data_IF_970710730303
#
_entry.id   IF_970710730303
#
_cell.length_a   1.000
_cell.length_b   1.000
_cell.length_c   1.000
_cell.angle_alpha   90.00
_cell.angle_beta   90.00
_cell.angle_gamma   90.00
#
_symmetry.space_group_name_H-M   'P 1'
#
loop_
_entity.id
_entity.type
_entity.pdbx_description
1 polymer ?
#
# COMPACT_ATOMS: atom_id res chain seq x y z
N UNK A 1 -4.38 5.12 -5.70
CA UNK A 1 -3.20 4.41 -4.97
C UNK A 1 -2.91 5.15 -3.92
N UNK A 2 -3.92 6.07 -3.56
CA UNK A 2 -3.35 7.50 -2.01
C UNK A 2 -3.37 6.25 -1.34
N UNK A 3 -3.95 6.02 -0.64
CA UNK A 3 -4.07 5.46 0.87
C UNK A 3 -2.76 3.75 1.03
N UNK A 4 -2.54 3.22 0.11
CA UNK A 4 -1.86 2.20 0.18
C UNK A 4 -0.42 2.73 0.66
N UNK A 5 -0.07 4.01 0.14
CA UNK A 5 1.52 4.45 0.11
C UNK A 5 1.66 4.65 1.56
N UNK A 6 0.35 5.10 2.22
CA UNK A 6 0.39 5.28 3.69
C UNK A 6 0.24 4.10 4.60
N UNK A 7 -0.86 3.22 3.88
CA UNK A 7 -1.64 1.93 4.77
C UNK A 7 -0.47 0.72 5.48
N UNK A 8 -0.86 -0.34 5.43
CA UNK A 8 -0.33 -1.37 5.88
C UNK A 8 1.30 -1.90 5.34
N UNK A 9 2.27 -2.29 6.22
CA UNK A 9 3.19 -2.68 5.55
C UNK A 9 3.47 -3.09 4.63
N UNK A 10 2.54 -3.99 3.87
CA UNK A 10 2.00 -5.21 2.85
C UNK A 10 1.73 -4.66 1.73
N UNK A 11 0.49 -3.41 1.76
CA UNK A 11 0.61 -2.47 0.99
C UNK A 11 1.35 -1.54 0.27
N UNK A 12 2.31 -1.03 1.19
CA UNK A 12 3.43 0.07 0.91
C UNK A 12 4.36 -1.20 0.28
N UNK A 13 4.86 -2.24 0.59
CA UNK A 13 5.92 -3.36 0.22
C UNK A 13 5.28 -4.01 -1.25
N UNK A 14 3.86 -4.18 -1.49
CA UNK A 14 3.07 -4.47 -3.04
C UNK A 14 3.49 -3.38 -3.59
N UNK A 15 3.25 -1.93 -3.32
CA UNK A 15 3.05 -0.68 -4.00
C UNK A 15 4.90 -0.40 -4.58
N UNK A 16 5.88 -0.97 -3.85
CA UNK A 16 7.05 -0.63 -3.86
C UNK A 16 7.65 -1.72 -5.05
N UNK A 17 7.15 -3.05 -5.05
CA UNK A 17 7.30 -4.21 -6.06
C UNK A 17 7.20 -3.52 -7.46
N UNK A 18 5.86 -2.94 -7.52
CA UNK A 18 5.09 -2.23 -8.49
C UNK A 18 6.03 -1.33 -9.29
N UNK A 19 6.54 -0.55 -8.39
CA UNK A 19 7.16 0.30 -8.99
C UNK A 19 9.13 -0.14 -9.37
N UNK A 20 9.49 -0.79 -8.67
CA UNK A 20 10.29 -1.80 -9.37
C UNK A 20 10.26 -2.04 -10.39
N UNK A 21 9.38 -3.61 -10.37
CA UNK A 21 9.44 -3.89 -12.49
C UNK A 21 8.90 -2.82 -12.89
N UNK A 22 8.08 -1.52 -13.01
CA UNK A 22 8.07 -0.76 -13.37
C UNK A 22 9.17 -0.25 -14.12
N UNK A 23 10.19 0.38 -13.67
CA UNK A 23 11.89 0.66 -13.64
C UNK A 23 12.40 -0.11 -14.48
N UNK A 24 11.79 -1.33 -14.87
CA UNK A 24 12.70 -2.84 -15.56
C UNK A 24 11.93 -2.47 -16.68
N UNK A 25 10.73 -1.99 -17.07
CA UNK A 25 10.01 -2.14 -18.28
C UNK A 25 9.79 -0.40 -19.10
N UNK A 26 9.50 0.58 -17.89
CA UNK A 26 9.30 2.15 -18.51
C UNK A 26 10.69 2.80 -18.63
N UNK A 27 10.34 3.84 -19.15
CA UNK A 27 11.83 4.95 -19.53
C UNK A 27 11.73 5.74 -18.24
N UNK A 28 10.79 5.93 -17.92
CA UNK A 28 10.60 7.37 -16.78
C UNK A 28 9.55 6.43 -15.50
N UNK A 29 9.55 6.16 -14.72
CA UNK A 29 8.77 5.75 -13.54
C UNK A 29 9.38 7.19 -12.14
N UNK A 30 8.16 7.68 -12.12
CA UNK A 30 7.85 8.25 -10.76
C UNK A 30 6.89 8.05 -10.05
N UNK A 31 7.46 7.54 -8.77
CA UNK A 31 6.59 7.07 -7.88
C UNK A 31 6.72 8.12 -6.55
N UNK A 32 6.08 8.04 -5.60
CA UNK A 32 5.81 8.87 -4.18
C UNK A 32 7.59 8.94 -3.78
N UNK A 33 7.79 10.18 -3.31
CA UNK A 33 9.45 10.33 -3.75
C UNK A 33 10.02 11.50 -4.34
N UNK A 34 9.67 11.10 -5.71
CA UNK A 34 10.19 11.92 -6.73
C UNK A 34 9.78 13.52 -6.50
N UNK A 35 8.64 14.06 -6.50
CA UNK A 35 8.05 15.33 -6.21
C UNK A 35 6.63 15.49 -5.88
N UNK A 36 6.13 16.42 -5.53
CA UNK A 36 4.96 16.85 -5.40
C UNK A 36 3.89 16.54 -5.46
N UNK A 37 3.80 16.26 -7.31
CA UNK A 37 2.83 15.72 -8.05
C UNK A 37 2.82 13.99 -7.79
N UNK A 38 3.94 13.76 -7.79
CA UNK A 38 3.94 12.11 -7.40
C UNK A 38 3.43 11.75 -5.95
N UNK A 39 2.86 12.65 -4.89
CA UNK A 39 2.67 12.21 -3.60
C UNK A 39 2.22 11.20 -3.18
N UNK A 40 0.79 10.64 -4.41
CA UNK A 40 0.32 9.50 -3.70
C UNK A 40 -0.07 8.29 -5.17
N UNK A 41 0.66 8.12 -6.23
CA UNK A 41 0.53 7.60 -7.49
C UNK A 41 1.98 7.16 -8.09
N UNK A 42 1.70 6.74 -9.21
CA UNK A 42 2.91 5.61 -10.04
C UNK A 42 2.86 6.81 -11.30
N UNK A 43 3.98 7.60 -11.79
CA UNK A 43 3.57 8.05 -12.76
C UNK A 43 4.72 7.38 -13.93
N UNK A 44 4.39 6.63 -15.25
CA UNK A 44 4.87 6.08 -15.93
C UNK A 44 4.67 6.16 -17.64
N UNK A 45 5.84 6.32 -18.27
CA UNK A 45 6.31 7.29 -19.31
C UNK A 45 6.44 6.12 -20.39
N UNK A 46 6.24 6.05 -21.82
CA UNK A 46 6.65 5.21 -22.71
C UNK A 46 7.33 5.99 -23.83
N UNK A 47 7.29 7.28 -23.61
CA UNK A 47 8.08 8.47 -24.82
C UNK A 47 9.50 7.40 -24.62
N UNK A 48 10.06 7.28 -25.59
CA UNK A 48 11.73 6.86 -26.00
C UNK A 48 12.29 8.66 -26.07
N UNK A 49 13.06 8.38 -25.21
CA UNK A 49 14.00 9.67 -25.21
C UNK A 49 15.02 9.42 -25.92
N UNK A 50 15.43 10.53 -26.89
CA UNK A 50 16.77 10.51 -27.60
C UNK A 50 17.94 9.96 -26.81
N UNK A 51 18.07 10.58 -25.76
CA UNK A 51 19.16 10.04 -24.37
C UNK A 51 19.32 8.61 -24.48
N UNK A 52 18.01 8.03 -24.50
CA UNK A 52 17.60 6.66 -24.04
C UNK A 52 18.31 6.54 -22.13
N UNK A 53 17.98 7.51 -21.58
CA UNK A 53 18.00 7.49 -20.49
C UNK A 53 17.09 7.19 -19.43
N UNK A 54 16.93 5.92 -18.31
CA UNK A 54 15.65 5.92 -17.98
C UNK A 54 16.18 6.57 -16.65
N UNK A 55 14.59 6.69 -16.30
CA UNK A 55 14.67 7.79 -14.89
C UNK A 55 13.81 6.73 -14.15
N UNK A 56 14.12 6.67 -12.79
CA UNK A 56 13.71 5.67 -12.28
C UNK A 56 13.59 6.64 -10.61
N UNK A 57 12.48 7.54 -10.28
CA UNK A 57 12.78 8.02 -9.09
C UNK A 57 11.29 8.08 -8.02
N UNK A 58 11.57 7.68 -6.62
CA UNK A 58 13.05 7.47 -6.10
C UNK A 58 13.81 6.43 -6.80
N UNK A 59 14.55 5.49 -6.30
CA UNK A 59 15.89 4.77 -7.21
C UNK A 59 14.66 3.39 -6.44
N UNK A 60 14.30 2.68 -7.16
CA UNK A 60 13.30 1.50 -6.69
C UNK A 60 13.92 0.53 -5.62
N UNK A 61 12.93 0.45 -4.48
CA UNK A 61 13.57 -0.78 -3.74
C UNK A 61 12.77 -1.95 -3.54
N UNK A 62 13.03 -3.17 -2.87
CA UNK A 62 12.13 -4.02 -3.44
C UNK A 62 10.87 -4.06 -2.18
N UNK A 63 9.82 -4.33 -2.39
CA UNK A 63 8.81 -4.73 -1.08
C UNK A 63 9.17 -5.57 -0.03
N UNK A 64 9.57 -6.65 -0.52
CA UNK A 64 10.40 -7.41 1.18
C UNK A 64 11.54 -6.55 1.73
N UNK A 65 12.03 -5.98 1.11
CA UNK A 65 13.39 -4.87 2.19
C UNK A 65 12.02 -3.68 2.89
N UNK A 66 11.59 -3.13 2.23
CA UNK A 66 10.49 -2.06 2.38
C UNK A 66 9.79 -3.04 4.06
N UNK A 67 9.56 -3.69 3.68
CA UNK A 67 8.72 -4.64 4.65
C UNK A 67 9.12 -5.27 5.53
N UNK A 68 10.03 -5.57 5.50
CA UNK A 68 11.75 -6.09 6.70
C UNK A 68 11.51 -4.85 7.48
N UNK A 69 11.98 -3.57 6.82
CA UNK A 69 12.20 -2.63 7.56
C UNK A 69 11.07 -1.90 8.16
N UNK A 70 9.85 -2.05 7.63
CA UNK A 70 8.69 -1.85 8.35
C UNK A 70 8.44 -2.47 9.46
N UNK A 71 8.65 -3.97 9.50
CA UNK A 71 8.17 -4.77 10.37
C UNK A 71 9.53 -4.92 11.43
N UNK A 72 10.71 -4.29 11.34
CA UNK A 72 11.48 -3.81 12.45
C UNK A 72 10.78 -3.00 13.29
N UNK A 73 10.51 -1.75 12.81
CA UNK A 73 9.84 -0.70 13.53
C UNK A 73 8.69 -1.09 14.20
N UNK A 74 7.85 -1.84 13.69
CA UNK A 74 6.75 -2.08 14.27
C UNK A 74 6.42 -3.73 14.28
N UNK A 75 5.95 -4.06 15.84
CA UNK A 75 5.99 -5.37 15.85
C UNK A 75 4.19 -5.94 15.45
N UNK A 76 3.64 -5.37 15.14
CA UNK A 76 2.54 -5.06 14.98
C UNK A 76 2.25 -5.80 13.31
N UNK A 77 3.25 -5.50 12.41
CA UNK A 77 3.74 -5.22 11.28
C UNK A 77 3.89 -6.87 10.77
N UNK A 78 4.40 -7.80 11.44
CA UNK A 78 5.07 -8.72 11.48
C UNK A 78 3.65 -10.34 11.25
N UNK A 79 2.67 -10.21 11.57
CA UNK A 79 1.58 -11.10 11.69
C UNK A 79 0.63 -11.32 10.26
N UNK A 80 1.24 -12.04 9.58
CA UNK A 80 0.84 -12.14 8.54
C UNK A 80 1.13 -12.48 7.35
N UNK A 81 1.71 -13.46 6.66
CA UNK A 81 2.54 -13.37 5.56
C UNK A 81 1.50 -13.29 4.26
N UNK A 82 0.20 -13.33 4.35
CA UNK A 82 -0.84 -13.08 2.68
C UNK A 82 -1.04 -12.58 1.87
N UNK A 83 -0.16 -12.19 1.37
CA UNK A 83 -0.38 -11.88 -0.37
C UNK A 83 -1.62 -10.85 -0.44
N UNK A 84 -1.34 -9.85 -0.67
CA UNK A 84 -2.18 -8.44 -0.91
C UNK A 84 -2.83 -8.13 -2.42
N UNK A 85 -3.36 -9.18 -2.54
CA UNK A 85 -4.48 -8.83 -4.01
C UNK A 85 -5.18 -8.02 -3.29
N UNK A 86 -5.77 -6.91 -3.95
CA UNK A 86 -6.77 -5.85 -3.73
C UNK A 86 -8.04 -6.59 -4.62
N UNK A 87 -8.39 -7.79 -4.27
CA UNK A 87 -9.75 -8.03 -4.46
C UNK A 87 -10.48 -8.92 -3.12
N UNK A 88 -10.78 -8.13 -2.21
CA UNK A 88 -11.40 -9.06 -1.12
C UNK A 88 -11.85 -8.07 0.43
N UNK A 89 -12.91 -7.81 0.51
CA UNK A 89 -13.14 -7.43 1.76
C UNK A 89 -12.96 -8.42 2.92
N UNK A 90 -12.26 -7.97 3.98
CA UNK A 90 -12.02 -8.63 5.28
C UNK A 90 -12.57 -8.14 6.25
N UNK A 91 -13.82 -8.17 6.68
CA UNK A 91 -14.69 -7.93 7.72
C UNK A 91 -13.41 -7.22 9.09
N UNK A 92 -13.38 -6.40 9.71
CA UNK A 92 -13.07 -6.23 11.26
C UNK A 92 -12.77 -7.24 11.59
N UNK A 93 -11.44 -7.30 12.22
CA UNK A 93 -12.29 -8.28 14.01
C UNK A 93 -12.67 -7.67 14.93
N UNK A 94 -14.10 -7.80 15.40
CA UNK A 94 -14.57 -7.83 16.39
C UNK A 94 -14.29 -7.92 17.65
N UNK A 95 -13.84 -7.04 18.16
CA UNK A 95 -13.12 -7.00 19.43
C UNK A 95 -13.65 -7.74 20.46
N UNK A 96 -13.28 -8.74 21.52
CA UNK A 96 -13.89 -9.69 22.45
C UNK A 96 -14.45 -8.75 23.62
N UNK A 97 -16.10 -9.12 23.68
CA UNK A 97 -16.75 -8.28 24.58
C UNK A 97 -16.24 -8.39 26.23
N UNK A 98 -16.40 -7.03 26.61
CA UNK A 98 -15.50 -6.97 28.05
C UNK A 98 -17.21 -6.92 28.55
N UNK A 99 -17.86 -8.23 29.47
CA UNK A 99 -18.72 -7.68 30.32
C UNK A 99 -19.12 -6.52 31.17
N UNK A 100 -19.61 -5.49 30.99
CA UNK A 100 -20.32 -4.72 32.15
C UNK A 100 -20.84 -3.41 31.41
N UNK A 101 -22.07 -3.11 31.88
CA UNK A 101 -23.14 -2.05 31.93
C UNK A 101 -23.35 -1.21 30.48
N UNK A 102 -24.86 -1.37 30.58
CA UNK A 102 -25.70 -0.51 30.63
C UNK A 102 -26.70 -0.07 29.14
N UNK A 103 -27.92 -0.24 28.88
CA UNK A 103 -28.87 0.16 28.20
C UNK A 103 -29.14 0.28 26.68
N UNK A 104 -30.35 -0.51 26.50
CA UNK A 104 -30.95 0.14 24.92
C UNK A 104 -30.67 1.54 24.64
N UNK A 105 -30.64 1.85 23.42
CA UNK A 105 -32.13 2.05 22.41
C UNK A 105 -31.73 2.27 20.94
N UNK A 106 -32.13 1.61 20.21
CA UNK A 106 -32.72 2.21 18.60
C UNK A 106 -31.89 2.64 17.71
N UNK A 107 -31.78 1.88 16.68
CA UNK A 107 -32.50 1.74 15.15
C UNK A 107 -32.23 0.94 14.67
N UNK A 108 -33.73 0.59 14.57
CA UNK A 108 -34.73 -0.71 14.01
C UNK A 108 -34.53 -0.43 11.94
N UNK A 109 -34.19 -0.94 11.26
CA UNK A 109 -34.81 -0.84 10.11
C UNK A 109 -34.48 -2.17 9.51
N UNK A 110 -35.26 -3.51 9.27
CA UNK A 110 -34.70 -4.47 8.30
C UNK A 110 -35.12 -4.02 6.76
N UNK A 111 -34.53 -4.75 5.73
CA UNK A 111 -34.11 -4.81 4.92
C UNK A 111 -35.27 -5.66 4.03
N UNK A 112 -35.98 -4.63 3.17
CA UNK A 112 -36.97 -6.12 2.15
C UNK A 112 -36.22 -5.42 0.05
#
# INVERSE_FOLDING_TARGET
MRDGWRGLPEEQGFLRDIEAAACQQFTTVLAPGSNAYHYDHIHVDLMRRASRRLICEPAAVSGEEVAAYAARRSPYASREPFVTGSLGGRKSPSHPHKHGDKVNEEDEFEDE
#
